data_IF_399028372008
#
_entry.id   IF_399028372008
#
_cell.length_a   1.000
_cell.length_b   1.000
_cell.length_c   1.000
_cell.angle_alpha   90.00
_cell.angle_beta   90.00
_cell.angle_gamma   90.00
#
_symmetry.space_group_name_H-M   'P 1'
#
loop_
_entity.id
_entity.type
_entity.pdbx_description
1 polymer ?
#
# COMPACT_ATOMS: atom_id res chain seq x y z
N UNK A 1 -3.23 1.53 -61.15
CA UNK A 1 -3.89 1.01 -60.07
C UNK A 1 -2.26 1.81 -58.98
N UNK A 2 -3.15 2.81 -57.88
CA UNK A 2 -1.89 2.63 -57.01
C UNK A 2 -2.12 2.34 -55.82
N UNK A 3 -1.67 1.38 -55.27
CA UNK A 3 -1.40 0.67 -53.97
C UNK A 3 -1.26 2.18 -52.61
N UNK A 4 -2.53 2.05 -51.85
CA UNK A 4 -2.32 3.00 -50.67
C UNK A 4 -1.94 2.18 -49.55
N UNK A 5 -1.07 2.54 -48.85
CA UNK A 5 -0.44 1.97 -47.08
C UNK A 5 -1.23 2.25 -46.30
N UNK A 6 -2.35 1.25 -46.04
CA UNK A 6 -2.73 0.96 -44.75
C UNK A 6 -2.15 0.98 -43.08
N UNK A 7 -1.69 2.53 -43.07
CA UNK A 7 -1.56 2.31 -41.58
C UNK A 7 -2.47 2.18 -40.54
N UNK A 8 -1.98 0.69 -39.92
CA UNK A 8 -2.33 0.22 -38.71
C UNK A 8 -1.68 0.70 -37.85
N UNK A 9 -2.48 1.80 -37.18
CA UNK A 9 -2.42 2.20 -35.93
C UNK A 9 -2.83 1.19 -34.74
N UNK A 10 -1.83 0.90 -34.33
CA UNK A 10 -1.12 -0.55 -33.06
C UNK A 10 -1.92 0.75 -31.86
N UNK A 11 -3.29 0.43 -31.68
CA UNK A 11 -3.53 0.95 -30.18
C UNK A 11 -3.01 0.73 -29.24
N UNK A 12 -1.74 0.53 -28.78
CA UNK A 12 -1.14 -0.44 -27.43
C UNK A 12 -2.33 0.38 -26.60
N UNK A 13 -2.84 -0.50 -25.60
CA UNK A 13 -3.50 -0.74 -24.51
C UNK A 13 -2.55 0.01 -23.52
N UNK A 14 -2.69 1.60 -23.24
CA UNK A 14 -1.83 1.82 -22.21
C UNK A 14 -2.50 1.21 -20.87
N UNK A 15 -2.00 0.34 -20.06
CA UNK A 15 -2.06 -0.31 -18.91
C UNK A 15 -1.74 0.41 -18.33
N UNK A 16 -2.88 1.21 -17.69
CA UNK A 16 -2.49 1.89 -16.30
C UNK A 16 -2.19 1.19 -15.51
N UNK A 17 -1.52 1.19 -15.17
CA UNK A 17 -0.76 0.48 -14.00
C UNK A 17 -1.29 1.35 -12.66
N UNK A 18 -2.16 0.63 -11.85
CA UNK A 18 -3.11 1.38 -11.05
C UNK A 18 -2.43 0.63 -9.71
N UNK A 19 -1.90 1.74 -9.12
CA UNK A 19 -1.56 1.10 -7.53
C UNK A 19 -2.32 0.76 -6.82
N UNK A 20 -2.50 -0.94 -6.95
CA UNK A 20 -3.94 -1.21 -6.16
C UNK A 20 -3.03 -1.65 -5.25
N UNK A 21 -3.83 -1.94 -3.85
CA UNK A 21 -3.80 -2.26 -3.12
C UNK A 21 -3.91 -3.43 -2.58
N UNK A 22 -3.48 -4.52 -2.03
CA UNK A 22 -3.33 -5.63 -1.22
C UNK A 22 -3.84 -6.79 -1.98
N UNK A 23 -5.22 -6.39 -2.45
CA UNK A 23 -5.93 -7.21 -2.83
C UNK A 23 -5.83 -7.33 -4.60
N UNK A 24 -5.02 -7.03 -5.04
CA UNK A 24 -4.93 -7.93 -6.30
C UNK A 24 -4.13 -8.33 -6.64
N UNK A 25 -3.60 -9.44 -7.30
CA UNK A 25 -2.29 -10.07 -7.82
C UNK A 25 -1.34 -9.25 -8.50
N UNK A 26 0.04 -9.31 -8.23
CA UNK A 26 0.69 -9.03 -9.06
C UNK A 26 0.69 -8.94 -10.41
N UNK A 27 1.03 -9.13 -11.46
CA UNK A 27 1.07 -10.14 -12.79
C UNK A 27 2.41 -10.68 -12.82
N UNK A 28 2.10 -11.61 -13.59
CA UNK A 28 3.53 -12.54 -13.66
C UNK A 28 4.86 -11.46 -14.19
N UNK A 29 6.05 -11.46 -13.01
CA UNK A 29 7.12 -10.69 -13.82
C UNK A 29 7.00 -9.19 -13.12
N UNK A 30 6.15 -8.74 -13.10
CA UNK A 30 5.74 -7.43 -12.49
C UNK A 30 6.45 -7.07 -11.13
N UNK A 31 6.86 -6.30 -10.83
CA UNK A 31 7.52 -5.75 -9.70
C UNK A 31 6.84 -4.50 -9.32
N UNK A 32 6.68 -4.28 -7.73
CA UNK A 32 6.27 -2.62 -7.27
C UNK A 32 7.26 -2.40 -6.08
N UNK A 33 7.46 -1.46 -6.32
CA UNK A 33 8.72 -0.85 -4.80
C UNK A 33 7.72 0.72 -4.46
N UNK A 34 7.03 0.43 -3.38
CA UNK A 34 7.06 1.66 -2.66
C UNK A 34 8.44 2.33 -0.95
N UNK A 35 8.64 3.51 -1.37
CA UNK A 35 9.74 3.85 -0.24
C UNK A 35 9.00 5.26 0.09
N UNK A 36 8.16 5.12 1.43
CA UNK A 36 8.05 6.32 1.69
C UNK A 36 8.77 6.66 3.53
N UNK A 37 9.22 7.95 3.55
CA UNK A 37 9.39 8.76 4.48
C UNK A 37 8.19 9.38 5.16
N UNK A 38 8.24 9.71 6.86
CA UNK A 38 7.41 10.39 7.51
C UNK A 38 8.31 11.37 8.33
N UNK A 39 7.53 12.26 8.52
CA UNK A 39 8.26 13.38 9.91
C UNK A 39 6.85 13.44 10.47
N UNK A 40 7.06 13.09 12.01
CA UNK A 40 5.57 13.76 12.72
C UNK A 40 5.69 14.33 13.17
N UNK A 41 5.11 15.52 13.99
CA UNK A 41 5.27 17.06 14.51
C UNK A 41 5.95 16.84 15.89
N UNK A 42 6.53 17.70 16.39
CA UNK A 42 6.66 17.62 17.68
C UNK A 42 6.16 17.24 18.78
N UNK A 43 6.23 16.48 19.48
CA UNK A 43 5.60 15.86 20.70
C UNK A 43 5.76 16.94 21.73
N UNK A 44 5.26 16.88 22.82
CA UNK A 44 5.33 17.79 24.34
C UNK A 44 6.61 17.84 24.14
N UNK A 45 7.64 17.53 24.27
CA UNK A 45 9.31 17.12 24.69
C UNK A 45 9.43 17.90 23.30
N UNK A 46 9.30 18.00 22.15
CA UNK A 46 9.77 18.78 21.15
C UNK A 46 10.68 18.21 20.24
N UNK A 47 10.31 16.90 20.67
CA UNK A 47 11.24 15.80 19.98
C UNK A 47 10.16 15.39 18.20
N UNK A 48 10.87 15.56 17.17
CA UNK A 48 9.92 15.53 16.05
C UNK A 48 10.81 13.82 16.08
N UNK A 49 9.34 12.56 16.03
CA UNK A 49 9.70 11.64 15.19
C UNK A 49 9.83 11.47 13.35
N UNK A 50 11.01 10.72 12.92
CA UNK A 50 11.30 10.36 11.40
C UNK A 50 10.77 8.85 11.44
N UNK A 51 10.15 8.06 10.88
CA UNK A 51 10.32 7.10 10.08
C UNK A 51 10.25 6.82 8.86
N UNK A 52 10.67 5.27 8.22
CA UNK A 52 10.80 5.22 6.79
C UNK A 52 10.16 3.52 6.79
N UNK A 53 9.37 3.35 5.49
CA UNK A 53 8.80 2.15 5.16
C UNK A 53 9.70 1.60 3.93
N UNK A 54 9.89 0.66 3.60
CA UNK A 54 9.80 0.43 1.74
C UNK A 54 9.28 -0.95 1.78
N UNK A 55 8.35 -1.27 0.82
CA UNK A 55 7.62 -1.89 0.63
C UNK A 55 8.16 -2.32 -0.72
N UNK A 56 8.01 -3.74 -1.36
CA UNK A 56 8.21 -4.82 -2.69
C UNK A 56 7.38 -5.42 -2.83
N UNK A 57 6.85 -6.03 -4.20
CA UNK A 57 6.20 -7.29 -4.29
C UNK A 57 6.24 -7.67 -5.72
N UNK A 58 6.65 -8.83 -5.87
CA UNK A 58 6.92 -9.66 -7.66
C UNK A 58 5.98 -10.42 -7.28
N UNK A 59 5.28 -10.02 -8.65
CA UNK A 59 4.28 -11.14 -9.17
C UNK A 59 5.13 -12.89 -9.44
N UNK A 60 5.39 -13.41 -8.74
CA UNK A 60 6.08 -14.60 -9.16
C UNK A 60 5.24 -16.16 -9.79
N UNK A 61 4.03 -15.61 -9.36
CA UNK A 61 3.36 -16.51 -10.67
C UNK A 61 2.17 -15.60 -11.08
N UNK A 62 0.91 -15.54 -11.34
CA UNK A 62 -0.35 -15.55 -12.11
C UNK A 62 -1.10 -14.63 -10.85
N UNK A 63 -0.74 -16.45 -9.38
CA UNK A 63 -1.79 -16.51 -8.35
C UNK A 63 -0.89 -16.06 -7.02
N UNK A 64 0.29 -16.26 -7.44
CA UNK A 64 1.56 -15.70 -6.34
C UNK A 64 1.81 -14.12 -6.09
N UNK A 65 2.22 -13.46 -5.46
CA UNK A 65 2.94 -12.46 -5.14
C UNK A 65 3.47 -12.95 -3.94
N UNK A 66 4.96 -12.62 -3.68
CA UNK A 66 5.92 -12.63 -2.71
C UNK A 66 6.31 -11.23 -2.70
N UNK A 67 6.29 -10.54 -1.51
CA UNK A 67 6.99 -9.38 -0.92
C UNK A 67 7.52 -9.36 0.22
N UNK A 68 8.31 -7.72 0.85
CA UNK A 68 9.09 -7.76 1.76
C UNK A 68 8.33 -5.86 2.07
N UNK A 69 7.99 -6.07 3.51
CA UNK A 69 7.68 -4.80 4.18
C UNK A 69 8.82 -4.53 5.38
N UNK A 70 9.48 -3.74 5.28
CA UNK A 70 10.28 -3.05 5.97
C UNK A 70 10.33 -1.54 6.17
N UNK A 71 10.58 -1.75 7.74
CA UNK A 71 10.00 -0.12 8.73
C UNK A 71 11.40 0.19 9.81
N UNK A 72 11.00 1.45 10.08
CA UNK A 72 12.30 1.33 10.89
C UNK A 72 11.76 3.10 10.97
N UNK A 73 12.86 3.86 11.95
CA UNK A 73 13.21 5.17 12.24
C UNK A 73 14.50 5.57 11.33
N UNK A 74 14.93 6.71 12.01
CA UNK A 74 16.34 7.30 11.74
C UNK A 74 17.66 6.43 12.62
N UNK A 75 17.08 5.34 13.34
CA UNK A 75 18.30 4.74 14.08
C UNK A 75 17.77 3.61 13.87
N UNK A 76 17.00 3.50 13.63
CA UNK A 76 17.05 1.55 13.85
C UNK A 76 15.97 0.78 12.67
N UNK A 77 16.38 -0.07 12.12
CA UNK A 77 15.32 -0.84 11.20
C UNK A 77 14.20 -1.99 12.46
N UNK A 78 12.85 -1.25 12.50
CA UNK A 78 11.54 -2.44 13.27
C UNK A 78 11.06 -3.19 13.13
N UNK A 79 10.73 -2.85 11.44
CA UNK A 79 10.37 -4.14 11.36
C UNK A 79 10.85 -4.65 9.90
N UNK A 80 11.25 -5.99 9.71
CA UNK A 80 11.53 -7.21 8.37
C UNK A 80 10.55 -7.87 8.12
N UNK A 81 9.47 -8.10 7.62
CA UNK A 81 8.82 -9.32 7.00
C UNK A 81 8.66 -9.24 5.61
N UNK A 82 8.81 -10.84 5.56
CA UNK A 82 8.43 -11.53 3.59
C UNK A 82 7.51 -11.91 3.90
N UNK A 83 6.73 -11.71 2.68
CA UNK A 83 5.56 -12.72 2.67
C UNK A 83 4.85 -13.12 1.36
N UNK A 84 3.92 -13.95 1.77
CA UNK A 84 3.75 -14.71 0.09
C UNK A 84 1.91 -14.10 0.22
N UNK A 85 1.41 -13.55 -0.87
CA UNK A 85 0.43 -13.59 -1.15
C UNK A 85 -0.67 -14.27 -2.18
N UNK A 86 -2.22 -14.56 -2.05
CA UNK A 86 -2.76 -15.43 -2.52
C UNK A 86 -3.96 -14.76 -2.96
N UNK A 87 -4.13 -14.77 -4.43
CA UNK A 87 -5.67 -13.87 -4.76
C UNK A 87 -6.63 -15.37 -4.59
N UNK A 88 -8.09 -14.96 -3.62
CA UNK A 88 -9.10 -16.15 -3.06
C UNK A 88 -9.85 -15.74 -4.40
N UNK A 89 -10.80 -17.08 -4.54
CA UNK A 89 -11.68 -16.94 -5.43
C UNK A 89 -11.54 -17.22 -6.87
N UNK A 90 -12.52 -16.66 -7.76
CA UNK A 90 -12.92 -16.68 -9.25
C UNK A 90 -11.90 -14.96 -9.70
N UNK A 91 -10.95 -15.04 -10.60
CA UNK A 91 -10.96 -13.79 -11.16
C UNK A 91 -11.85 -12.60 -11.64
N UNK A 92 -13.04 -13.03 -12.44
CA UNK A 92 -14.20 -12.24 -12.72
C UNK A 92 -14.51 -11.73 -11.51
N UNK A 93 -14.80 -12.07 -10.62
CA UNK A 93 -15.43 -11.26 -9.27
C UNK A 93 -15.16 -9.71 -9.24
N UNK A 94 -16.52 -9.32 -8.64
CA UNK A 94 -16.24 -7.27 -9.01
C UNK A 94 -15.41 -7.24 -7.67
N UNK A 95 -15.78 -7.55 -6.23
CA UNK A 95 -14.80 -8.09 -5.32
C UNK A 95 -13.55 -8.62 -5.20
N UNK A 96 -12.68 -8.27 -5.09
CA UNK A 96 -11.20 -8.85 -4.75
C UNK A 96 -10.75 -9.30 -4.09
N UNK A 97 -10.12 -10.91 -3.76
CA UNK A 97 -9.85 -11.32 -2.23
C UNK A 97 -8.61 -11.86 -2.59
N UNK A 98 -7.82 -11.57 -1.16
CA UNK A 98 -6.58 -12.10 -1.12
C UNK A 98 -6.31 -12.56 0.33
N UNK A 99 -5.60 -13.23 0.55
CA UNK A 99 -4.60 -13.89 1.85
C UNK A 99 -3.49 -13.26 1.62
N UNK A 100 -2.54 -13.04 2.94
CA UNK A 100 -1.25 -13.02 3.02
C UNK A 100 -0.76 -13.96 4.24
N UNK A 101 0.52 -14.67 3.89
CA UNK A 101 1.38 -15.16 5.30
C UNK A 101 2.73 -14.40 5.37
N UNK A 102 2.96 -13.49 6.22
CA UNK A 102 3.86 -13.14 6.43
C UNK A 102 4.90 -13.59 7.68
N UNK A 103 5.91 -13.81 7.48
CA UNK A 103 6.95 -14.07 8.61
C UNK A 103 8.53 -13.26 8.97
N UNK A 104 8.54 -12.66 10.03
CA UNK A 104 9.74 -11.70 10.58
C UNK A 104 9.80 -11.48 11.49
N UNK A 105 10.97 -10.30 11.41
CA UNK A 105 10.80 -9.84 12.93
C UNK A 105 10.07 -8.34 12.70
N UNK A 106 9.34 -7.49 14.32
CA UNK A 106 8.84 -6.86 14.31
C UNK A 106 9.17 -6.49 15.96
N UNK A 107 10.11 -5.04 16.10
CA UNK A 107 10.74 -4.91 17.50
C UNK A 107 11.44 -5.68 18.25
N UNK A 108 12.58 -6.31 17.11
CA UNK A 108 13.37 -7.19 17.75
C UNK A 108 12.48 -8.57 18.45
N UNK A 109 11.40 -8.96 18.23
CA UNK A 109 10.80 -10.33 18.06
C UNK A 109 10.43 -10.61 16.90
N UNK A 110 10.88 -12.42 16.54
CA UNK A 110 9.89 -13.14 15.51
C UNK A 110 8.56 -12.89 15.47
N UNK A 111 7.46 -12.95 14.62
CA UNK A 111 6.58 -12.23 14.13
C UNK A 111 6.26 -13.58 13.12
N UNK A 112 4.71 -14.06 13.22
CA UNK A 112 3.90 -14.19 12.08
C UNK A 112 3.14 -12.90 11.72
N UNK A 113 2.71 -13.04 10.09
CA UNK A 113 1.88 -12.05 10.23
C UNK A 113 0.74 -12.73 9.08
N UNK A 114 -0.11 -13.04 9.40
CA UNK A 114 -1.49 -13.37 8.44
C UNK A 114 -1.94 -12.10 8.41
N UNK A 115 -2.95 -11.97 6.82
CA UNK A 115 -3.66 -10.57 6.75
C UNK A 115 -4.70 -11.56 5.67
N UNK A 116 -5.70 -10.12 5.01
CA UNK A 116 -6.64 -10.11 4.30
C UNK A 116 -6.70 -9.03 3.61
N UNK A 117 -7.03 -8.98 2.14
CA UNK A 117 -7.08 -7.91 1.40
C UNK A 117 -8.62 -8.09 0.75
N UNK A 118 -9.14 -7.17 1.12
CA UNK A 118 -10.15 -6.88 0.04
C UNK A 118 -10.59 -5.65 -0.73
N UNK A 119 -10.56 -5.64 -1.87
CA UNK A 119 -10.85 -4.89 -3.02
C UNK A 119 -12.01 -4.59 -4.20
N UNK A 120 -12.08 -3.44 -4.40
CA UNK A 120 -12.76 -3.06 -5.66
C UNK A 120 -12.92 -2.24 -6.42
N UNK A 121 -12.84 -2.29 -7.58
CA UNK A 121 -12.97 -0.84 -8.70
C UNK A 121 -14.26 -0.35 -8.25
N UNK A 122 -13.70 0.96 -8.11
CA UNK A 122 -15.13 1.70 -8.49
C UNK A 122 -14.96 2.80 -10.02
N UNK A 123 -16.34 3.57 -9.85
CA UNK A 123 -16.18 5.09 -10.67
C UNK A 123 -17.29 5.48 -10.48
N UNK A 124 -16.63 6.61 -9.69
CA UNK A 124 -17.31 7.52 -9.19
C UNK A 124 -17.24 8.88 -9.92
N UNK A 125 -18.24 9.89 -10.30
CA UNK A 125 -18.45 10.86 -10.96
C UNK A 125 -17.33 10.73 -12.61
N UNK A 126 -17.50 9.06 -12.86
CA UNK A 126 -17.07 9.19 -14.35
C UNK A 126 -15.50 8.83 -14.57
N UNK A 127 -15.16 8.81 -13.06
CA UNK A 127 -13.58 8.77 -12.61
C UNK A 127 -12.94 7.24 -12.23
N UNK A 128 -12.54 6.73 -12.79
CA UNK A 128 -11.94 5.50 -11.56
C UNK A 128 -11.25 5.77 -10.58
N UNK A 129 -11.58 4.51 -9.35
CA UNK A 129 -11.28 4.90 -8.30
C UNK A 129 -11.29 2.86 -7.72
N UNK A 130 -10.48 3.42 -6.70
CA UNK A 130 -11.04 2.08 -6.05
C UNK A 130 -10.92 2.05 -4.19
N UNK A 131 -11.64 0.86 -4.29
CA UNK A 131 -12.06 1.07 -2.67
C UNK A 131 -11.14 -0.11 -1.88
N UNK A 132 -10.80 -0.03 -1.07
CA UNK A 132 -9.83 -1.55 -0.59
C UNK A 132 -10.18 -1.53 1.05
N UNK A 133 -9.76 -2.81 1.83
CA UNK A 133 -9.35 -3.50 3.06
C UNK A 133 -8.23 -3.97 3.22
N UNK A 134 -7.56 -3.95 4.36
CA UNK A 134 -6.44 -4.53 4.33
C UNK A 134 -6.30 -4.80 6.02
N UNK A 135 -6.17 -5.95 6.35
CA UNK A 135 -6.20 -6.24 7.71
C UNK A 135 -5.18 -7.47 8.41
N UNK A 136 -4.52 -7.00 9.15
CA UNK A 136 -3.26 -7.90 9.40
C UNK A 136 -3.23 -8.09 10.96
N UNK A 137 -2.61 -8.98 11.46
CA UNK A 137 -2.59 -9.72 12.81
C UNK A 137 -1.22 -10.02 12.63
N UNK A 138 -0.61 -8.81 13.86
CA UNK A 138 1.22 -9.58 14.00
C UNK A 138 1.21 -9.85 15.56
N UNK A 139 1.39 -11.44 15.26
CA UNK A 139 1.77 -12.53 16.09
C UNK A 139 3.03 -12.73 16.49
N UNK A 140 3.34 -12.17 17.33
CA UNK A 140 4.14 -12.52 18.07
C UNK A 140 4.90 -13.94 18.85
N UNK A 141 5.98 -14.59 19.08
CA UNK A 141 6.47 -15.19 19.69
C UNK A 141 6.71 -15.36 20.97
N UNK A 142 6.60 -13.99 21.41
CA UNK A 142 6.27 -13.76 23.45
C UNK A 142 4.59 -13.90 23.71
N UNK A 143 3.57 -14.39 22.22
CA UNK A 143 1.88 -14.67 22.71
C UNK A 143 1.62 -13.40 22.61
N UNK A 144 1.92 -12.21 22.43
CA UNK A 144 1.11 -11.10 21.77
C UNK A 144 1.19 -10.59 20.59
N UNK A 145 -0.13 -10.26 19.99
CA UNK A 145 -0.55 -9.62 18.75
C UNK A 145 -0.52 -8.50 19.02
N UNK A 146 -0.30 -7.66 17.83
CA UNK A 146 -1.28 -6.26 17.27
C UNK A 146 -1.87 -6.82 16.02
N UNK A 147 -3.11 -5.77 16.19
CA UNK A 147 -3.76 -5.93 14.96
C UNK A 147 -3.78 -4.56 14.61
N UNK A 148 -3.51 -4.48 12.93
CA UNK A 148 -3.84 -3.74 12.43
C UNK A 148 -4.76 -3.18 11.35
N UNK A 149 -5.28 -2.54 10.43
CA UNK A 149 -6.10 -2.56 9.64
C UNK A 149 -6.23 -0.82 8.13
N UNK A 150 -6.10 -1.18 7.13
CA UNK A 150 -6.41 0.13 6.48
C UNK A 150 -7.50 -0.16 5.61
N UNK A 151 -8.24 1.08 5.36
CA UNK A 151 -9.65 0.91 4.97
C UNK A 151 -8.86 2.34 3.65
N UNK A 152 -8.71 2.23 2.16
CA UNK A 152 -8.52 3.23 1.45
C UNK A 152 -9.46 3.43 0.36
N UNK A 153 -9.91 4.25 0.10
CA UNK A 153 -10.72 4.97 -1.50
C UNK A 153 -9.44 5.34 -2.12
N UNK A 154 -9.23 5.65 -3.38
CA UNK A 154 -8.22 5.80 -4.26
C UNK A 154 -9.39 6.46 -5.37
N UNK A 155 -8.97 7.26 -6.06
CA UNK A 155 -10.03 8.00 -7.31
C UNK A 155 -8.68 9.17 -8.32
N UNK A 156 -8.87 8.80 -9.01
CA UNK A 156 -8.22 9.49 -10.47
C UNK A 156 -8.67 10.54 -10.64
N UNK A 157 -7.77 11.70 -10.54
CA UNK A 157 -9.02 13.37 -10.60
C UNK A 157 -8.05 13.98 -11.42
N UNK A 158 -7.10 13.29 -12.47
CA UNK A 158 -6.74 13.47 -13.81
C UNK A 158 -5.49 12.85 -14.33
N UNK A 159 -4.91 12.82 -15.54
CA UNK A 159 -4.50 11.60 -16.46
C UNK A 159 -3.49 11.63 -15.42
N UNK A 160 -2.88 12.82 -14.68
CA UNK A 160 -1.37 11.84 -14.12
C UNK A 160 -1.40 12.03 -12.60
N UNK A 161 -2.86 12.75 -11.88
CA UNK A 161 -3.16 12.62 -10.40
C UNK A 161 -4.52 11.94 -9.82
N UNK A 162 -3.46 11.32 -8.73
CA UNK A 162 -4.94 10.58 -7.95
C UNK A 162 -4.91 11.24 -6.22
N UNK A 163 -6.32 10.95 -6.19
CA UNK A 163 -6.20 11.21 -4.56
C UNK A 163 -6.54 9.79 -3.79
N UNK A 164 -6.02 9.83 -2.67
CA UNK A 164 -6.06 8.56 -1.84
C UNK A 164 -7.07 9.05 -0.40
N UNK A 165 -7.88 8.96 0.29
CA UNK A 165 -8.60 8.86 1.26
C UNK A 165 -8.34 7.76 2.23
N UNK A 166 -7.64 7.28 3.21
CA UNK A 166 -7.00 5.94 4.12
C UNK A 166 -7.81 6.54 5.57
N UNK A 167 -7.92 5.63 6.58
CA UNK A 167 -8.14 5.23 7.04
C UNK A 167 -7.41 4.46 8.25
N UNK A 168 -6.68 4.56 9.05
CA UNK A 168 -5.61 3.21 9.46
C UNK A 168 -5.47 3.18 11.06
N UNK A 169 -5.82 2.17 11.30
CA UNK A 169 -5.80 1.46 12.72
C UNK A 169 -5.02 0.98 13.10
N UNK A 170 -4.59 0.44 14.06
CA UNK A 170 -4.09 -0.34 15.12
C UNK A 170 -3.81 -0.17 16.43
N UNK A 171 -3.97 -1.88 16.56
CA UNK A 171 -4.41 -2.23 18.57
C UNK A 171 -2.78 -3.30 18.35
N UNK A 172 -2.22 -2.00 19.13
CA UNK A 172 -0.48 -2.88 19.38
C UNK A 172 -0.78 -3.89 20.95
N UNK A 173 -0.27 -4.64 21.07
CA UNK A 173 -0.19 -5.32 22.23
C UNK A 173 0.03 -4.68 23.27
N UNK A 174 0.32 -3.58 23.65
CA UNK A 174 0.86 -3.22 24.85
C UNK A 174 0.14 -1.43 23.88
N UNK A 175 0.01 -0.60 24.81
CA UNK A 175 -0.49 0.95 24.35
C UNK A 175 -1.91 0.83 23.98
N UNK A 176 -2.31 2.15 23.48
CA UNK A 176 -3.72 2.52 23.54
C UNK A 176 -3.91 2.20 21.37
N UNK A 177 -5.10 1.87 21.46
CA UNK A 177 -5.91 1.95 20.21
C UNK A 177 -5.24 3.21 19.10
N UNK A 178 -4.62 3.33 18.19
CA UNK A 178 -5.04 4.32 18.03
C UNK A 178 -5.85 4.47 15.93
N UNK A 179 -6.54 5.14 15.62
CA UNK A 179 -7.12 5.87 14.37
C UNK A 179 -6.33 6.97 13.81
N UNK A 180 -6.07 6.53 12.53
CA UNK A 180 -5.61 8.19 12.28
C UNK A 180 -6.14 8.13 10.49
N UNK A 181 -6.41 9.18 10.07
CA UNK A 181 -6.82 9.76 8.68
C UNK A 181 -5.13 10.24 7.75
N UNK A 182 -5.35 9.56 6.54
CA UNK A 182 -3.94 9.49 6.10
C UNK A 182 -4.67 9.59 4.76
N UNK A 183 -5.17 11.64 4.25
CA UNK A 183 -4.81 11.42 3.17
C UNK A 183 -3.66 11.88 2.53
N UNK A 184 -3.51 11.72 0.95
CA UNK A 184 -2.77 11.27 0.29
C UNK A 184 -3.09 12.27 -1.16
N UNK A 185 -1.88 13.03 -2.08
CA UNK A 185 -2.16 12.94 -3.62
C UNK A 185 -0.80 12.31 -4.18
N UNK A 186 -0.89 11.35 -4.71
CA UNK A 186 -0.39 10.84 -5.94
C UNK A 186 0.31 11.45 -7.58
N UNK A 187 1.23 11.79 -7.70
CA UNK A 187 1.76 12.37 -9.21
C UNK A 187 2.46 11.03 -10.05
N UNK A 188 1.89 11.07 -10.94
CA UNK A 188 2.49 10.01 -12.51
C UNK A 188 3.57 11.26 -12.79
N UNK A 189 4.91 10.67 -12.38
CA UNK A 189 5.94 11.85 -13.04
C UNK A 189 6.78 11.09 -14.46
N UNK A 190 6.74 9.60 -14.52
CA UNK A 190 6.54 9.21 -15.73
C UNK A 190 5.98 7.41 -15.72
N UNK A 191 6.03 7.11 -16.62
CA UNK A 191 5.29 5.82 -16.42
C UNK A 191 6.01 4.79 -15.64
N UNK A 192 4.94 4.55 -14.55
CA UNK A 192 5.47 3.57 -13.53
C UNK A 192 5.97 4.08 -12.39
N UNK A 193 6.30 5.03 -12.69
CA UNK A 193 6.82 5.68 -11.74
C UNK A 193 5.92 7.15 -11.12
N UNK A 194 5.88 7.25 -9.32
CA UNK A 194 5.06 8.37 -9.07
C UNK A 194 5.42 8.87 -7.56
N UNK A 195 5.32 10.02 -7.32
CA UNK A 195 5.46 10.89 -6.23
C UNK A 195 3.96 10.61 -5.15
N UNK A 196 4.49 10.73 -3.79
CA UNK A 196 3.05 10.64 -2.97
C UNK A 196 3.82 12.08 -2.17
N UNK A 197 2.47 12.55 -2.14
CA UNK A 197 2.65 13.58 -1.10
C UNK A 197 1.49 13.51 0.34
N UNK A 198 1.76 13.53 1.57
CA UNK A 198 0.44 12.78 2.15
C UNK A 198 0.28 13.81 3.92
N UNK A 199 -0.82 14.00 4.85
CA UNK A 199 -0.78 14.07 5.74
C UNK A 199 -0.89 13.11 6.90
N UNK A 200 -0.95 13.22 7.72
CA UNK A 200 -1.27 11.98 9.09
C UNK A 200 -1.79 12.63 9.71
N UNK A 201 -2.78 12.69 9.77
CA UNK A 201 -3.92 13.07 11.13
C UNK A 201 -4.74 12.16 12.18
N UNK A 202 -4.24 12.07 13.44
CA UNK A 202 -4.42 11.61 14.55
C UNK A 202 -6.29 11.69 14.42
N UNK A 203 -7.29 11.18 14.66
CA UNK A 203 -8.73 11.03 14.96
C UNK A 203 -8.76 10.29 16.19
N UNK A 204 -7.83 10.02 17.16
CA UNK A 204 -8.05 9.45 18.66
C UNK A 204 -6.36 10.64 19.34
N UNK A 205 -6.79 10.13 20.62
CA UNK A 205 -6.49 11.32 21.82
C UNK A 205 -5.03 10.30 21.69
N UNK A 206 -3.83 11.51 21.55
CA UNK A 206 -2.54 11.24 21.83
C UNK A 206 -1.48 10.61 20.71
N UNK A 207 -2.21 10.94 19.40
CA UNK A 207 -1.52 10.72 18.06
C UNK A 207 -0.95 12.24 17.66
N UNK A 208 0.47 11.74 17.09
CA UNK A 208 0.87 12.84 16.61
C UNK A 208 0.37 13.73 14.88
N UNK A 209 0.08 15.01 14.30
CA UNK A 209 0.54 14.41 13.14
C UNK A 209 1.39 14.70 13.28
N UNK A 210 1.48 14.16 10.84
CA UNK A 210 2.91 14.05 10.27
C UNK A 210 2.42 14.17 8.99
N UNK A 211 3.44 14.74 8.13
CA UNK A 211 3.47 14.74 6.81
C UNK A 211 4.20 13.16 6.07
N UNK A 212 4.04 12.78 4.94
CA UNK A 212 4.59 11.75 4.38
C UNK A 212 4.93 12.18 2.67
N UNK A 213 6.03 11.61 2.69
CA UNK A 213 6.68 11.83 1.13
C UNK A 213 7.18 9.97 1.00
N UNK A 214 6.47 10.04 -0.20
CA UNK A 214 6.60 8.48 -0.96
C UNK A 214 7.03 8.87 -2.46
N UNK A 215 7.68 7.56 -2.76
CA UNK A 215 8.27 7.36 -3.99
C UNK A 215 7.60 6.01 -4.52
N UNK A 216 7.08 5.65 -5.86
CA UNK A 216 6.43 4.44 -5.89
C UNK A 216 6.80 3.94 -7.11
N UNK A 217 7.39 2.84 -7.88
CA UNK A 217 8.12 2.46 -9.01
C UNK A 217 7.17 1.18 -9.10
N UNK A 218 7.06 0.70 -10.24
CA UNK A 218 6.40 -0.51 -11.40
C UNK A 218 7.01 -0.71 -12.53
N UNK A 219 7.71 -2.11 -12.43
CA UNK A 219 8.44 -2.14 -13.63
C UNK A 219 7.49 -3.63 -14.33
#
# INVERSE_FOLDING_TARGET
MQLRPLFAVLILPWLVSMAEAGAWPRAKGQTFIAATGQLDAPNETGLARQSFTLYAEYGATERLTLGVDLGGDALQMTKTIVFARWPVGRPARKVKIAVELGLGEVAEQRALRPGLSLGRGLTLWGRHGWAAFDGRAVMFSGGQMTLESDITLGLDITARGKVIAQIQTGQPAKGQTYVRFAPSYVHATKPGAHLEFGLILPLTDGGERGVKLGLWRSF
#
